data_IF_793962924948
#
_entry.id   IF_793962924948
#
_cell.length_a   1.000
_cell.length_b   1.000
_cell.length_c   1.000
_cell.angle_alpha   90.00
_cell.angle_beta   90.00
_cell.angle_gamma   90.00
#
_symmetry.space_group_name_H-M   'P 1'
#
loop_
_entity.id
_entity.type
_entity.pdbx_description
1 polymer ?
#
# COMPACT_ATOMS: atom_id res chain seq x y z
N UNK A 1 -15.46 7.37 -4.23
CA UNK A 1 -16.11 8.55 -4.39
C UNK A 1 -15.27 9.30 -3.69
N UNK A 2 -14.30 9.71 -3.08
CA UNK A 2 -13.65 10.65 -2.32
C UNK A 2 -12.60 11.31 -3.82
N UNK A 3 -11.92 10.59 -4.48
CA UNK A 3 -11.26 10.61 -6.13
C UNK A 3 -12.90 10.94 -6.55
N UNK A 4 -13.88 10.52 -6.73
CA UNK A 4 -14.61 11.04 -7.87
C UNK A 4 -15.26 12.37 -7.78
N UNK A 5 -15.04 12.61 -6.28
CA UNK A 5 -15.79 14.13 -5.50
C UNK A 5 -13.91 14.81 -6.15
N UNK A 6 -12.77 14.94 -5.84
CA UNK A 6 -11.44 15.94 -6.47
C UNK A 6 -11.93 15.38 -8.24
N UNK A 7 -11.74 14.82 -8.77
CA UNK A 7 -12.03 15.23 -10.10
C UNK A 7 -13.08 15.65 -10.15
N UNK A 8 -14.38 15.89 -9.76
CA UNK A 8 -15.30 16.73 -9.92
C UNK A 8 -16.70 16.11 -10.61
N UNK A 9 -16.45 14.29 -10.74
CA UNK A 9 -17.90 13.74 -11.29
C UNK A 9 -18.75 13.75 -10.07
N UNK A 10 -18.83 13.86 -8.67
CA UNK A 10 -19.43 14.10 -7.70
C UNK A 10 -19.62 15.17 -7.01
N UNK A 11 -20.14 15.91 -6.20
CA UNK A 11 -20.05 16.94 -5.20
C UNK A 11 -20.35 16.55 -3.64
N UNK A 12 -19.31 16.92 -3.45
CA UNK A 12 -19.76 17.03 -1.43
C UNK A 12 -20.94 17.52 -1.13
N UNK A 13 -21.54 16.69 0.06
CA UNK A 13 -22.57 17.07 0.91
C UNK A 13 -22.19 18.33 1.23
N UNK A 14 -20.73 18.13 2.08
CA UNK A 14 -20.33 19.47 2.62
C UNK A 14 -18.55 19.33 2.69
N UNK A 15 -18.41 20.31 3.12
CA UNK A 15 -16.84 20.81 2.60
C UNK A 15 -16.41 21.57 1.73
N UNK A 16 -14.96 21.81 1.54
CA UNK A 16 -14.43 22.24 0.59
C UNK A 16 -12.95 21.74 0.30
N UNK A 17 -13.16 21.29 -1.12
CA UNK A 17 -11.32 20.86 -1.71
C UNK A 17 -11.19 22.08 -2.31
N UNK A 18 -9.52 21.96 -2.15
CA UNK A 18 -8.72 22.50 -2.62
C UNK A 18 -7.64 22.28 -3.71
N UNK A 19 -7.38 23.02 -4.91
CA UNK A 19 -6.07 22.33 -5.44
C UNK A 19 -4.96 23.81 -5.21
N UNK A 20 -4.06 23.85 -4.16
CA UNK A 20 -3.08 25.01 -4.10
C UNK A 20 -4.20 25.71 -3.10
N UNK A 21 -4.12 26.64 -3.59
CA UNK A 21 -5.00 27.83 -2.75
C UNK A 21 -6.88 27.65 -3.15
N UNK A 22 -6.88 27.21 -4.68
CA UNK A 22 -8.26 27.40 -5.18
C UNK A 22 -9.16 26.20 -4.86
N UNK A 23 -10.48 26.66 -4.25
CA UNK A 23 -11.31 25.60 -4.37
C UNK A 23 -11.85 25.43 -5.56
N UNK A 24 -12.34 24.36 -5.73
CA UNK A 24 -12.60 23.25 -6.79
C UNK A 24 -14.47 22.59 -6.59
N UNK A 25 -15.09 23.33 -5.74
CA UNK A 25 -16.11 22.51 -5.57
C UNK A 25 -17.05 22.91 -7.14
N UNK A 26 -17.44 24.15 -7.34
CA UNK A 26 -18.16 24.77 -8.67
C UNK A 26 -17.72 24.25 -9.83
N UNK A 27 -15.98 23.81 -9.94
CA UNK A 27 -15.71 23.68 -11.04
C UNK A 27 -16.04 22.49 -12.10
N UNK A 28 -16.33 22.59 -13.23
CA UNK A 28 -16.78 21.20 -13.87
C UNK A 28 -15.33 20.40 -13.83
N UNK A 29 -15.13 19.20 -14.39
CA UNK A 29 -14.50 18.45 -14.32
C UNK A 29 -13.13 18.52 -15.29
N UNK A 30 -13.65 19.14 -16.11
CA UNK A 30 -12.53 19.65 -17.97
C UNK A 30 -12.19 21.26 -17.35
N UNK A 31 -12.86 21.86 -16.53
CA UNK A 31 -12.08 23.08 -15.38
C UNK A 31 -10.92 23.05 -14.47
N UNK A 32 -10.81 21.51 -13.95
CA UNK A 32 -9.98 21.08 -12.98
C UNK A 32 -8.85 20.96 -13.32
N UNK A 33 -7.82 21.16 -12.75
CA UNK A 33 -6.03 20.57 -12.81
C UNK A 33 -5.72 19.24 -12.39
N UNK A 34 -6.60 18.36 -12.79
CA UNK A 34 -6.47 17.17 -12.39
C UNK A 34 -6.85 16.20 -14.00
N UNK A 35 -6.29 14.96 -13.98
CA UNK A 35 -6.42 13.97 -14.80
C UNK A 35 -6.08 12.99 -14.03
N UNK A 36 -7.64 11.91 -14.60
CA UNK A 36 -7.43 10.53 -13.62
C UNK A 36 -7.45 9.22 -14.59
N UNK A 37 -6.78 8.00 -14.16
CA UNK A 37 -6.69 7.28 -14.37
C UNK A 37 -7.49 6.04 -13.97
N UNK A 38 -8.43 5.27 -14.90
CA UNK A 38 -9.56 4.72 -14.78
C UNK A 38 -8.53 2.92 -14.18
N UNK A 39 -9.56 2.33 -13.27
CA UNK A 39 -9.50 0.98 -13.18
C UNK A 39 -9.72 0.34 -15.10
N UNK A 40 -10.47 0.78 -15.95
CA UNK A 40 -10.66 0.17 -16.87
C UNK A 40 -9.85 0.42 -17.76
N UNK A 41 -8.68 1.46 -17.86
CA UNK A 41 -7.83 2.49 -18.62
C UNK A 41 -8.69 3.50 -19.20
N UNK A 42 -9.88 3.17 -20.08
CA UNK A 42 -11.24 3.89 -20.40
C UNK A 42 -10.11 4.42 -21.88
N UNK A 43 -9.83 3.85 -22.07
CA UNK A 43 -8.78 3.88 -24.18
C UNK A 43 -9.86 3.67 -24.92
N UNK A 44 -9.79 4.80 -25.70
CA UNK A 44 -11.04 5.30 -26.96
C UNK A 44 -10.51 4.37 -27.98
N UNK A 45 -11.55 3.15 -28.49
CA UNK A 45 -11.52 1.86 -29.27
C UNK A 45 -11.22 2.45 -30.39
N UNK A 46 -11.71 3.15 -30.85
CA UNK A 46 -11.47 3.59 -32.38
C UNK A 46 -9.98 4.59 -32.54
N UNK A 47 -9.59 4.81 -31.73
CA UNK A 47 -8.08 5.67 -31.93
C UNK A 47 -6.89 4.49 -31.57
N UNK A 48 -5.97 4.70 -32.30
CA UNK A 48 -4.21 4.46 -32.23
C UNK A 48 -3.96 4.96 -30.83
N UNK A 49 -2.64 4.22 -30.60
CA UNK A 49 -1.77 5.09 -29.31
C UNK A 49 -1.64 6.43 -29.55
N UNK A 50 -1.14 7.33 -30.50
CA UNK A 50 -0.99 8.32 -30.80
C UNK A 50 -2.21 9.02 -30.67
N UNK A 51 -3.37 8.78 -30.83
CA UNK A 51 -4.71 9.72 -30.93
C UNK A 51 -5.49 9.30 -29.54
N UNK A 52 -5.21 7.98 -28.99
CA UNK A 52 -5.25 8.52 -27.46
C UNK A 52 -4.48 9.43 -26.86
N UNK A 53 -3.37 9.43 -27.04
CA UNK A 53 -2.85 10.33 -26.04
C UNK A 53 -3.08 11.66 -26.92
N UNK A 54 -2.84 12.01 -28.12
CA UNK A 54 -3.38 13.46 -28.72
C UNK A 54 -4.41 13.69 -27.87
N UNK A 55 -4.77 13.45 -27.95
CA UNK A 55 -6.83 13.56 -27.89
C UNK A 55 -6.93 14.98 -26.82
N UNK A 56 -7.08 15.22 -26.02
CA UNK A 56 -6.54 16.49 -24.85
C UNK A 56 -6.01 17.35 -25.66
N UNK A 57 -4.95 17.09 -26.20
CA UNK A 57 -4.08 18.22 -26.84
C UNK A 57 -4.95 18.83 -28.08
N UNK A 58 -5.01 17.46 -28.66
CA UNK A 58 -6.47 18.03 -30.19
C UNK A 58 -7.49 19.16 -28.99
N UNK A 59 -8.15 18.71 -28.09
CA UNK A 59 -9.24 19.09 -26.94
C UNK A 59 -8.72 20.90 -27.37
N UNK A 60 -7.66 21.03 -26.69
CA UNK A 60 -6.82 22.42 -26.36
C UNK A 60 -6.53 23.19 -28.01
N UNK A 61 -6.62 22.84 -28.78
CA UNK A 61 -6.72 23.26 -30.59
C UNK A 61 -4.71 23.80 -30.33
N UNK A 62 -4.10 23.05 -29.99
CA UNK A 62 -2.77 23.41 -30.09
C UNK A 62 -2.45 22.92 -31.42
N UNK A 63 -1.22 23.52 -31.83
CA UNK A 63 -0.32 23.62 -33.49
C UNK A 63 -0.36 21.46 -33.86
N UNK A 64 -0.18 21.54 -34.78
CA UNK A 64 -0.15 20.32 -34.89
C UNK A 64 1.63 19.35 -34.62
N UNK A 65 2.45 20.14 -34.89
CA UNK A 65 3.93 19.83 -34.69
C UNK A 65 4.02 19.86 -33.18
N UNK A 66 3.41 20.70 -32.11
CA UNK A 66 3.39 20.66 -30.73
C UNK A 66 3.01 19.42 -30.21
N UNK A 67 1.72 18.96 -30.86
CA UNK A 67 0.86 17.38 -30.66
C UNK A 67 1.96 16.46 -30.38
N UNK A 68 2.19 16.58 -32.05
CA UNK A 68 3.22 15.49 -32.43
C UNK A 68 4.95 15.26 -31.14
N UNK A 69 5.37 16.51 -31.21
CA UNK A 69 6.27 16.52 -29.89
C UNK A 69 5.94 16.09 -28.89
N UNK A 70 5.07 16.10 -28.33
CA UNK A 70 4.32 16.39 -26.69
C UNK A 70 3.72 14.67 -26.53
N UNK A 71 3.26 14.28 -27.43
CA UNK A 71 2.79 12.57 -27.93
C UNK A 71 4.51 11.89 -27.46
N UNK A 72 5.51 12.03 -28.49
CA UNK A 72 6.65 11.00 -29.15
C UNK A 72 7.19 11.58 -27.47
N UNK A 73 7.37 12.75 -27.06
CA UNK A 73 7.85 12.65 -25.53
C UNK A 73 7.51 11.97 -24.27
N UNK A 74 5.76 11.78 -24.50
CA UNK A 74 5.60 10.87 -23.56
C UNK A 74 5.44 9.31 -23.86
N UNK A 75 5.32 9.29 -25.31
CA UNK A 75 5.40 8.02 -25.80
C UNK A 75 7.30 6.96 -25.05
N UNK A 76 8.60 7.60 -25.22
CA UNK A 76 9.15 7.70 -25.15
C UNK A 76 9.53 7.34 -23.25
N UNK A 77 8.62 8.19 -22.83
CA UNK A 77 8.34 8.33 -21.22
C UNK A 77 7.94 7.36 -20.43
N UNK A 78 7.06 6.55 -21.22
CA UNK A 78 6.20 5.19 -20.77
C UNK A 78 6.33 4.08 -21.27
N UNK A 79 7.67 3.86 -22.32
CA UNK A 79 8.63 2.81 -23.38
C UNK A 79 7.30 2.30 -24.31
N UNK A 80 6.93 3.41 -24.88
CA UNK A 80 5.96 2.71 -26.13
C UNK A 80 6.79 3.43 -27.51
N UNK A 81 7.82 3.93 -27.40
CA UNK A 81 8.30 4.18 -28.95
C UNK A 81 7.67 3.35 -30.04
N UNK A 82 7.60 3.67 -31.04
CA UNK A 82 7.66 2.50 -32.10
C UNK A 82 6.06 2.10 -32.01
N UNK A 83 5.37 2.10 -30.85
CA UNK A 83 3.62 1.73 -31.03
C UNK A 83 2.84 2.77 -31.25
N UNK A 84 3.46 3.84 -32.02
CA UNK A 84 2.05 5.25 -32.54
C UNK A 84 0.60 4.37 -32.80
N UNK A 85 1.14 4.13 -34.14
CA UNK A 85 0.16 3.46 -34.95
C UNK A 85 -0.77 2.01 -34.83
N UNK A 86 -0.50 1.50 -33.64
CA UNK A 86 -1.03 0.06 -32.77
C UNK A 86 -2.52 0.90 -32.54
N UNK A 87 -3.27 -0.19 -32.70
CA UNK A 87 -4.83 0.07 -31.91
C UNK A 87 -4.82 -0.56 -30.93
N UNK A 88 -5.54 0.40 -29.61
CA UNK A 88 -5.98 -0.49 -28.21
C UNK A 88 -6.11 -1.52 -28.68
N UNK A 89 -6.76 -2.65 -29.26
CA UNK A 89 -6.91 -4.23 -29.34
C UNK A 89 -5.28 -5.08 -29.51
N UNK A 90 -4.82 -4.26 -29.48
CA UNK A 90 -3.50 -4.69 -30.51
C UNK A 90 -2.43 -5.06 -29.40
N UNK A 91 -2.75 -4.10 -28.34
CA UNK A 91 -2.35 -3.82 -27.19
C UNK A 91 -2.08 -5.35 -25.93
N UNK A 92 -0.98 -5.88 -25.41
CA UNK A 92 -1.06 -5.71 -23.64
C UNK A 92 -1.51 -4.96 -22.87
N UNK A 93 -2.32 -6.01 -21.10
CA UNK A 93 -3.06 -4.85 -20.67
C UNK A 93 -1.78 -3.76 -19.90
N UNK A 94 -0.84 -4.01 -20.04
CA UNK A 94 -0.10 -3.44 -19.36
C UNK A 94 0.46 -2.13 -20.02
N UNK A 95 0.33 -2.10 -21.78
CA UNK A 95 0.70 -1.34 -22.58
C UNK A 95 -0.65 -0.37 -22.56
N UNK A 96 -1.70 -0.47 -22.66
CA UNK A 96 -2.95 -0.34 -22.28
C UNK A 96 -3.03 0.73 -21.52
N UNK A 97 -2.27 -0.09 -20.25
CA UNK A 97 -1.97 1.29 -18.91
C UNK A 97 -1.19 2.19 -19.11
N UNK A 98 -0.55 1.74 -19.47
CA UNK A 98 0.72 3.16 -20.04
C UNK A 98 0.59 4.13 -20.99
N UNK A 99 -0.44 3.62 -21.60
CA UNK A 99 -1.31 4.93 -23.30
C UNK A 99 -2.09 5.69 -22.02
N UNK A 100 -2.74 4.87 -21.21
CA UNK A 100 -4.15 5.72 -20.07
C UNK A 100 -3.15 6.65 -19.53
N UNK A 101 -1.63 5.87 -18.78
CA UNK A 101 -0.80 7.16 -18.12
C UNK A 101 -0.73 8.44 -19.18
N UNK A 102 0.46 7.61 -20.01
CA UNK A 102 0.77 9.15 -21.01
C UNK A 102 -0.61 9.25 -21.42
N UNK A 103 -1.98 9.54 -21.81
CA UNK A 103 -3.02 10.08 -21.89
C UNK A 103 -3.05 11.22 -20.79
N UNK A 104 -2.53 11.01 -19.42
CA UNK A 104 -3.03 11.54 -18.47
C UNK A 104 -2.00 12.49 -18.18
N UNK A 105 -0.76 12.10 -18.36
CA UNK A 105 0.10 13.08 -18.17
C UNK A 105 0.98 13.93 -19.21
N UNK A 106 0.24 13.43 -20.59
CA UNK A 106 0.42 14.87 -21.35
C UNK A 106 -0.39 15.80 -21.26
N UNK A 107 -1.53 15.89 -20.43
CA UNK A 107 -2.10 17.24 -20.23
C UNK A 107 -1.25 17.87 -19.39
N UNK A 108 -0.36 17.51 -18.20
CA UNK A 108 0.33 17.98 -17.21
C UNK A 108 -0.67 18.47 -16.40
N UNK A 109 -0.84 17.55 -15.73
CA UNK A 109 -1.97 18.11 -14.65
C UNK A 109 -1.44 18.64 -13.16
N UNK A 110 -1.74 19.08 -12.98
CA UNK A 110 -1.34 19.36 -11.36
C UNK A 110 -1.49 18.73 -9.79
N UNK A 111 -2.68 17.66 -10.41
CA UNK A 111 -2.65 16.53 -9.35
C UNK A 111 -3.15 15.17 -10.47
N UNK A 112 -2.76 14.29 -10.54
CA UNK A 112 -3.20 12.60 -10.77
C UNK A 112 -3.38 11.87 -10.06
N UNK A 113 -4.89 11.37 -10.80
CA UNK A 113 -5.85 10.64 -9.90
C UNK A 113 -5.52 9.21 -10.43
N UNK A 114 -5.92 8.05 -9.58
CA UNK A 114 -5.50 6.54 -9.75
C UNK A 114 -6.45 5.64 -9.03
N UNK A 115 -7.26 5.04 -9.86
CA UNK A 115 -8.77 4.80 -9.06
C UNK A 115 -8.36 3.07 -9.45
N UNK A 116 -8.19 2.32 -9.05
CA UNK A 116 -7.59 1.66 -9.02
C UNK A 116 -7.17 0.58 -10.17
N UNK A 117 -5.97 1.18 -10.66
CA UNK A 117 -5.73 1.26 -12.31
C UNK A 117 -5.00 0.01 -11.88
N UNK A 118 -4.26 -1.28 -11.26
CA UNK A 118 -3.45 -2.22 -11.40
C UNK A 118 -4.22 -3.53 -11.21
N UNK A 119 -5.61 -3.69 -10.86
CA UNK A 119 -6.86 -4.61 -10.31
C UNK A 119 -6.87 -5.65 -11.74
N UNK A 120 -6.84 -4.89 -12.94
CA UNK A 120 -7.36 -5.72 -13.93
C UNK A 120 -5.52 -6.62 -14.30
N UNK A 121 -5.00 -6.59 -13.60
CA UNK A 121 -3.34 -7.09 -14.28
C UNK A 121 -3.19 -8.43 -13.51
N UNK A 122 -2.38 -9.16 -14.37
CA UNK A 122 -1.86 -10.51 -13.23
C UNK A 122 -0.55 -9.86 -12.27
N UNK A 123 -0.35 -10.75 -11.54
CA UNK A 123 0.21 -10.41 -10.32
C UNK A 123 2.00 -10.39 -10.38
N UNK A 124 2.59 -10.81 -11.80
CA UNK A 124 3.89 -10.08 -12.35
C UNK A 124 3.82 -9.10 -12.86
N UNK A 125 2.86 -8.57 -13.61
CA UNK A 125 2.78 -7.25 -14.11
C UNK A 125 2.58 -6.68 -13.34
N UNK A 126 1.91 -6.93 -12.40
CA UNK A 126 1.20 -5.50 -11.82
C UNK A 126 2.42 -5.23 -10.60
N UNK A 127 3.60 -5.73 -10.31
CA UNK A 127 4.73 -5.63 -9.67
C UNK A 127 5.43 -4.91 -10.14
N UNK A 128 5.75 -4.79 -11.79
CA UNK A 128 6.77 -4.08 -12.93
C UNK A 128 5.98 -2.95 -13.14
N UNK A 129 4.76 -2.93 -13.31
CA UNK A 129 3.89 -1.25 -14.08
C UNK A 129 4.40 -0.86 -12.30
N UNK A 130 4.01 -1.27 -11.13
CA UNK A 130 3.90 -0.45 -9.55
C UNK A 130 5.33 0.21 -9.60
N UNK A 131 6.27 -0.93 -10.14
CA UNK A 131 7.45 0.27 -10.16
C UNK A 131 8.25 1.48 -10.98
N UNK A 132 7.37 0.83 -12.30
CA UNK A 132 7.52 2.29 -13.67
C UNK A 132 6.41 2.93 -13.16
N UNK A 133 5.04 3.08 -12.79
CA UNK A 133 4.39 4.19 -12.09
C UNK A 133 4.95 5.19 -11.12
N UNK A 134 5.41 4.63 -9.83
CA UNK A 134 5.99 5.16 -9.21
C UNK A 134 7.61 6.07 -9.53
N UNK A 135 8.24 5.24 -10.58
CA UNK A 135 9.96 6.25 -11.10
C UNK A 135 9.11 7.29 -11.77
N UNK A 136 8.08 7.48 -12.81
CA UNK A 136 7.18 8.19 -13.83
C UNK A 136 7.07 9.48 -12.39
N UNK A 137 6.40 9.08 -11.23
CA UNK A 137 5.64 10.12 -10.64
C UNK A 137 7.07 10.88 -10.01
N UNK A 138 7.76 9.98 -9.42
CA UNK A 138 9.14 10.76 -8.74
C UNK A 138 10.12 11.62 -9.96
N UNK A 139 9.95 11.10 -11.42
CA UNK A 139 10.82 11.67 -12.16
C UNK A 139 9.93 13.07 -12.65
N UNK A 140 9.08 13.33 -12.30
CA UNK A 140 8.01 14.44 -12.49
C UNK A 140 7.67 15.27 -11.63
N UNK A 141 7.67 14.72 -10.48
CA UNK A 141 7.32 15.08 -9.16
C UNK A 141 6.16 15.61 -9.04
N UNK A 142 5.33 14.83 -9.91
CA UNK A 142 3.62 15.22 -10.00
C UNK A 142 3.22 14.75 -8.63
N UNK A 143 2.13 15.18 -8.32
CA UNK A 143 1.13 14.82 -7.02
C UNK A 143 0.43 13.96 -7.60
N UNK A 144 0.49 13.17 -6.80
CA UNK A 144 -0.47 11.48 -7.20
C UNK A 144 -1.48 11.39 -5.53
N UNK A 145 -2.85 11.09 -6.23
CA UNK A 145 -3.65 10.61 -5.22
C UNK A 145 -4.18 9.16 -5.79
N UNK A 146 -3.70 8.14 -4.96
CA UNK A 146 -3.61 6.32 -5.59
C UNK A 146 -4.92 5.59 -4.60
N UNK A 147 -5.92 5.28 -5.32
CA UNK A 147 -6.92 4.46 -4.06
C UNK A 147 -6.59 2.89 -5.08
N UNK A 148 -6.75 2.53 -3.83
CA UNK A 148 -6.22 0.74 -4.11
C UNK A 148 -6.90 0.44 -2.93
N UNK A 149 -6.98 -1.41 -3.07
CA UNK A 149 -7.31 -2.38 -2.20
C UNK A 149 -6.30 -3.18 -1.69
N UNK A 150 -5.35 -2.86 -2.63
CA UNK A 150 -3.99 -3.98 -2.19
C UNK A 150 -3.12 -2.96 -1.31
N UNK A 151 -2.85 -4.00 -0.48
CA UNK A 151 -1.73 -3.27 0.62
C UNK A 151 -0.46 -3.08 -0.34
N UNK A 152 0.00 -4.65 -0.50
CA UNK A 152 1.38 -4.09 -1.10
C UNK A 152 1.99 -2.57 -2.43
N UNK A 153 0.46 -2.34 -2.93
CA UNK A 153 0.40 -0.76 -3.83
C UNK A 153 0.41 0.25 -3.00
N UNK A 154 -0.62 0.02 -1.79
CA UNK A 154 -0.25 1.32 -0.94
C UNK A 154 1.08 1.84 -0.12
N UNK A 155 1.72 0.37 0.22
CA UNK A 155 3.24 0.17 1.37
C UNK A 155 4.15 0.91 0.12
N UNK A 156 4.01 0.46 -1.75
CA UNK A 156 5.18 0.77 -2.29
C UNK A 156 5.55 2.23 -3.16
N UNK A 157 3.95 2.21 -3.33
CA UNK A 157 3.26 3.65 -4.68
C UNK A 157 3.26 5.24 -3.35
N UNK A 158 3.24 4.86 -2.37
CA UNK A 158 2.75 6.10 -0.95
C UNK A 158 3.75 6.66 -0.48
N UNK A 159 4.18 8.09 -0.63
CA UNK A 159 4.81 8.41 0.40
C UNK A 159 4.06 8.57 1.94
N UNK A 160 2.57 8.78 1.59
CA UNK A 160 1.96 8.67 2.62
C UNK A 160 0.46 8.02 2.54
N UNK A 161 -0.31 7.08 3.32
CA UNK A 161 -1.14 6.23 3.54
C UNK A 161 -2.44 6.92 4.26
N UNK A 162 -3.74 6.86 3.51
CA UNK A 162 -4.73 7.24 4.10
C UNK A 162 -5.44 6.19 4.35
N UNK A 163 -5.63 5.36 6.34
CA UNK A 163 -6.38 4.36 5.92
C UNK A 163 -8.17 4.99 6.00
N UNK A 164 -9.12 4.36 5.49
CA UNK A 164 -10.43 4.40 5.83
C UNK A 164 -11.27 3.47 6.26
N UNK A 165 -12.01 3.66 7.71
CA UNK A 165 -13.05 2.65 7.88
C UNK A 165 -14.56 3.41 7.92
N UNK A 166 -15.30 2.82 7.43
CA UNK A 166 -16.45 2.99 7.71
C UNK A 166 -16.82 4.83 7.08
N UNK A 167 -16.10 5.19 5.72
CA UNK A 167 -16.26 6.59 5.71
C UNK A 167 -15.44 7.40 6.69
N UNK A 168 -14.66 6.98 7.43
CA UNK A 168 -13.79 7.88 8.85
C UNK A 168 -12.20 7.28 7.97
N UNK A 169 -11.90 8.29 8.56
CA UNK A 169 -10.28 8.43 8.33
C UNK A 169 -9.61 7.25 9.47
N UNK A 170 -8.97 6.24 9.63
CA UNK A 170 -8.52 5.40 11.00
C UNK A 170 -7.22 5.69 11.17
N UNK A 171 -6.45 5.81 10.05
CA UNK A 171 -5.21 6.62 10.48
C UNK A 171 -4.50 6.90 9.30
N UNK A 172 -3.95 7.85 9.16
CA UNK A 172 -3.26 8.65 8.17
C UNK A 172 -1.29 8.24 9.17
N UNK A 173 -0.60 8.14 8.20
CA UNK A 173 0.67 8.26 8.07
C UNK A 173 1.82 7.65 6.76
N UNK A 174 2.92 7.99 7.22
CA UNK A 174 4.01 6.96 6.15
C UNK A 174 3.88 5.39 6.27
N UNK A 175 4.10 5.12 4.88
CA UNK A 175 4.18 2.96 5.05
C UNK A 175 4.30 2.97 6.24
N UNK A 176 5.79 2.91 7.00
CA UNK A 176 6.44 2.69 7.90
C UNK A 176 5.81 2.66 9.25
N UNK A 177 4.97 4.39 9.67
CA UNK A 177 4.40 4.22 10.64
C UNK A 177 2.90 3.69 10.63
N UNK A 178 2.50 3.08 9.70
CA UNK A 178 1.23 2.67 9.25
C UNK A 178 1.39 0.90 9.82
N UNK A 179 2.32 0.47 9.50
CA UNK A 179 2.95 -0.95 9.25
C UNK A 179 3.45 -0.99 10.74
N UNK A 180 4.02 -0.71 11.32
CA UNK A 180 5.37 -0.56 12.73
C UNK A 180 4.30 0.17 14.06
N UNK A 181 3.39 1.07 13.96
CA UNK A 181 2.74 1.55 14.69
C UNK A 181 1.91 1.90 14.47
N UNK A 182 0.78 0.78 14.46
CA UNK A 182 -0.41 0.66 13.92
C UNK A 182 -1.35 1.20 15.37
N UNK A 183 -2.33 2.61 15.14
CA UNK A 183 -3.21 2.80 15.91
C UNK A 183 -4.38 2.31 16.70
N UNK A 184 -4.64 0.83 16.29
CA UNK A 184 -5.98 0.22 16.12
C UNK A 184 -5.52 -1.20 15.53
N UNK A 185 -6.17 -1.73 16.53
CA UNK A 185 -6.26 -3.57 15.78
C UNK A 185 -6.70 -3.67 14.24
N UNK A 186 -7.63 -2.64 14.01
CA UNK A 186 -7.95 -3.00 12.69
C UNK A 186 -7.35 -2.59 12.22
N UNK A 187 -6.33 -1.57 12.49
CA UNK A 187 -5.24 -1.32 11.19
C UNK A 187 -4.40 -1.76 10.90
N UNK A 188 -3.65 -2.51 12.33
CA UNK A 188 -3.01 -3.79 12.44
C UNK A 188 -3.02 -4.68 11.42
N UNK A 189 -4.49 -5.78 11.43
CA UNK A 189 -4.42 -6.30 10.67
C UNK A 189 -5.27 -6.17 9.08
N UNK A 190 -5.52 -5.13 8.98
CA UNK A 190 -5.77 -4.35 7.67
C UNK A 190 -4.25 -4.27 6.90
N UNK A 191 -3.53 -4.00 7.35
CA UNK A 191 -2.03 -3.60 6.80
C UNK A 191 -1.07 -5.13 6.30
N UNK A 192 -1.68 -5.72 6.81
CA UNK A 192 -0.65 -7.55 6.80
C UNK A 192 -0.55 -8.13 7.83
N UNK A 193 -0.71 -9.37 7.23
CA UNK A 193 -0.96 -10.36 8.47
C UNK A 193 -0.38 -10.06 9.76
N UNK A 194 -0.92 -10.40 10.76
CA UNK A 194 -0.95 -10.31 12.73
C UNK A 194 -1.20 -11.35 13.74
N UNK A 195 -0.66 -11.00 14.81
CA UNK A 195 -0.90 -11.75 15.46
C UNK A 195 -1.03 -11.00 16.83
N UNK A 196 -1.90 -11.29 17.50
CA UNK A 196 -1.67 -10.46 18.92
C UNK A 196 -1.83 -11.19 20.13
N UNK A 197 -0.71 -10.73 20.76
CA UNK A 197 -0.38 -11.10 22.43
C UNK A 197 -1.02 -10.26 23.37
N UNK A 198 -1.57 -10.94 24.25
CA UNK A 198 -2.31 -10.00 25.22
C UNK A 198 -1.20 -10.22 26.30
N UNK A 199 -1.38 -9.16 27.28
CA UNK A 199 -0.33 -8.65 28.34
C UNK A 199 -1.00 -7.51 28.84
N UNK A 200 -0.05 -7.47 30.65
CA UNK A 200 -0.58 -6.75 31.16
C UNK A 200 0.88 -5.55 31.49
N UNK A 201 0.87 -4.38 31.09
CA UNK A 201 1.61 -3.21 31.47
C UNK A 201 2.41 -3.49 32.92
N UNK A 202 3.80 -3.77 32.84
CA UNK A 202 4.44 -3.82 34.14
C UNK A 202 5.50 -1.84 34.15
N UNK A 203 5.50 -1.64 33.40
CA UNK A 203 5.75 -0.24 33.75
C UNK A 203 6.19 0.44 31.89
N UNK A 204 6.19 1.68 32.27
CA UNK A 204 5.98 2.33 31.40
C UNK A 204 7.49 3.32 31.87
N UNK A 205 8.18 3.79 30.15
CA UNK A 205 9.23 4.75 30.55
C UNK A 205 9.33 5.46 29.02
N UNK A 206 9.00 6.87 28.99
CA UNK A 206 8.36 7.20 27.76
C UNK A 206 7.71 6.57 26.60
N UNK A 207 8.32 6.28 25.84
CA UNK A 207 7.66 5.35 24.79
C UNK A 207 7.80 3.70 24.86
N UNK A 208 8.44 3.37 25.42
CA UNK A 208 9.66 1.95 26.28
C UNK A 208 8.54 1.49 27.21
N UNK A 209 7.88 0.36 26.87
CA UNK A 209 7.04 -0.39 28.07
C UNK A 209 7.37 -1.58 28.04
N UNK A 210 7.65 -2.15 29.52
CA UNK A 210 7.57 -3.84 29.53
C UNK A 210 6.01 -3.84 29.64
N UNK A 211 5.62 -5.70 29.15
CA UNK A 211 4.67 -6.11 29.60
C UNK A 211 5.02 -7.29 29.92
N UNK A 212 4.07 -7.86 30.46
CA UNK A 212 3.74 -8.99 31.71
C UNK A 212 3.21 -9.85 30.83
N UNK A 213 3.73 -10.85 30.31
CA UNK A 213 3.29 -11.96 29.46
C UNK A 213 3.06 -13.56 30.30
N UNK A 214 2.21 -13.70 31.04
CA UNK A 214 2.11 -14.64 31.98
C UNK A 214 4.04 -14.39 32.86
N UNK A 215 4.29 -13.69 33.43
CA UNK A 215 5.31 -14.24 34.23
C UNK A 215 6.59 -13.58 33.51
N UNK A 216 6.68 -13.48 32.18
CA UNK A 216 7.74 -13.40 30.81
C UNK A 216 7.31 -12.07 30.49
N UNK A 217 8.22 -11.11 31.12
CA UNK A 217 8.58 -10.07 30.40
C UNK A 217 8.80 -9.17 29.03
N UNK A 218 8.16 -8.78 28.12
CA UNK A 218 8.49 -8.87 27.13
C UNK A 218 8.56 -7.02 26.82
N UNK A 219 9.75 -6.73 26.39
CA UNK A 219 10.19 -4.95 26.20
C UNK A 219 9.44 -5.01 24.30
N UNK A 220 8.69 -3.70 24.51
CA UNK A 220 7.60 -3.23 23.72
C UNK A 220 8.00 -1.77 23.37
N UNK A 221 7.62 -0.93 22.34
CA UNK A 221 7.13 0.45 22.49
C UNK A 221 5.79 0.73 22.32
N UNK A 222 4.98 1.80 22.85
CA UNK A 222 4.28 2.24 22.52
C UNK A 222 3.78 3.97 22.51
N UNK A 223 3.22 3.98 21.84
CA UNK A 223 2.48 6.19 21.22
C UNK A 223 1.21 6.20 21.80
N UNK A 224 0.78 5.45 22.66
CA UNK A 224 -0.45 5.27 23.24
C UNK A 224 0.13 5.90 24.82
N UNK A 225 -1.45 6.39 25.66
CA UNK A 225 -1.58 6.83 27.15
C UNK A 225 -1.47 5.59 27.79
N UNK A 226 -0.52 4.52 28.29
CA UNK A 226 -0.85 3.22 28.93
C UNK A 226 -0.01 3.83 29.79
N UNK A 227 -0.43 2.86 30.94
CA UNK A 227 0.20 3.41 32.66
C UNK A 227 0.10 1.60 32.99
N UNK A 228 1.17 1.83 33.87
CA UNK A 228 1.22 0.22 34.64
C UNK A 228 -0.32 0.27 35.24
N UNK A 229 -0.41 -1.84 34.75
CA UNK A 229 -1.70 -2.33 35.23
C UNK A 229 -2.27 -2.61 34.27
N UNK A 230 -2.65 -1.55 33.28
CA UNK A 230 -3.64 -1.78 31.78
C UNK A 230 -3.30 -2.88 31.48
N UNK A 231 -4.71 -3.54 30.63
CA UNK A 231 -4.46 -4.43 29.31
C UNK A 231 -3.75 -4.14 28.00
N UNK A 232 -3.12 -5.02 27.68
CA UNK A 232 -2.59 -4.35 26.28
C UNK A 232 -2.88 -5.55 25.26
N UNK A 233 -2.25 -5.18 23.66
CA UNK A 233 -2.03 -6.33 23.19
C UNK A 233 -0.90 -6.15 22.38
N UNK A 234 0.53 -6.67 21.88
CA UNK A 234 1.42 -6.78 21.71
C UNK A 234 1.12 -7.24 20.04
N UNK A 235 1.52 -6.23 19.38
CA UNK A 235 1.53 -6.59 17.40
C UNK A 235 2.54 -7.88 17.19
N UNK A 236 2.27 -8.43 16.57
CA UNK A 236 3.18 -9.91 16.59
C UNK A 236 3.40 -9.86 14.87
N UNK A 237 4.17 -9.31 14.02
CA UNK A 237 4.23 -9.65 12.84
C UNK A 237 5.19 -10.61 12.44
N UNK A 238 4.24 -11.65 11.62
CA UNK A 238 5.10 -13.02 11.46
C UNK A 238 6.61 -13.16 10.96
N UNK A 239 7.46 -12.13 10.55
CA UNK A 239 8.56 -11.86 10.44
C UNK A 239 9.31 -11.40 11.45
N UNK A 240 8.68 -11.01 12.58
CA UNK A 240 9.51 -10.61 13.73
C UNK A 240 9.50 -11.34 14.91
N UNK A 241 8.69 -12.43 14.51
CA UNK A 241 8.24 -13.59 16.00
C UNK A 241 9.78 -15.25 15.10
N UNK A 242 10.43 -15.45 16.19
CA UNK A 242 11.26 -16.18 16.17
C UNK A 242 10.97 -17.91 16.87
N UNK A 243 11.45 -18.94 17.09
CA UNK A 243 11.19 -19.82 17.50
C UNK A 243 12.79 -20.86 18.00
N UNK A 244 12.70 -21.10 19.36
CA UNK A 244 13.78 -21.63 19.85
C UNK A 244 13.33 -22.49 20.95
N UNK A 245 14.87 -23.64 20.87
CA UNK A 245 14.38 -24.69 21.96
C UNK A 245 14.45 -24.17 23.49
N UNK A 246 15.00 -22.90 23.46
CA UNK A 246 15.81 -22.49 24.42
C UNK A 246 15.61 -21.35 24.95
N UNK A 247 15.36 -21.09 25.97
CA UNK A 247 15.17 -19.35 26.59
C UNK A 247 14.34 -18.70 27.49
N UNK A 248 14.23 -17.54 28.06
CA UNK A 248 13.36 -17.01 28.84
C UNK A 248 12.51 -16.66 28.18
N UNK A 249 11.52 -17.13 27.54
CA UNK A 249 11.03 -16.84 26.18
C UNK A 249 9.50 -17.75 26.31
N UNK A 250 8.28 -17.11 25.69
CA UNK A 250 7.41 -17.54 26.12
C UNK A 250 7.06 -19.23 25.18
N UNK A 251 6.42 -20.09 25.88
CA UNK A 251 6.60 -21.60 25.43
C UNK A 251 5.06 -21.62 24.51
N UNK A 252 5.43 -22.62 23.42
CA UNK A 252 3.84 -22.76 22.80
C UNK A 252 4.18 -23.95 21.93
N UNK A 253 3.22 -24.32 20.79
CA UNK A 253 3.29 -25.77 20.18
C UNK A 253 3.19 -25.53 19.19
N UNK A 254 3.81 -25.98 18.18
CA UNK A 254 3.97 -25.81 16.36
C UNK A 254 2.25 -26.86 16.18
N UNK A 255 1.45 -26.04 15.54
CA UNK A 255 0.52 -26.95 15.52
C UNK A 255 0.34 -26.55 13.39
N UNK A 256 1.48 -26.02 13.09
CA UNK A 256 1.15 -26.22 11.46
C UNK A 256 2.54 -26.10 11.04
N UNK A 257 3.44 -26.46 9.87
CA UNK A 257 4.06 -25.85 9.52
C UNK A 257 4.15 -26.22 8.03
N UNK A 258 4.94 -25.69 7.50
CA UNK A 258 5.05 -26.04 5.46
C UNK A 258 6.32 -24.99 5.14
N UNK A 259 6.65 -25.09 4.04
CA UNK A 259 7.60 -23.98 2.88
C UNK A 259 6.88 -23.66 2.08
N UNK A 260 7.31 -22.59 2.01
CA UNK A 260 6.33 -21.58 0.88
C UNK A 260 7.39 -21.33 -0.66
N UNK A 261 8.53 -21.47 -0.08
CA UNK A 261 9.65 -21.37 -1.35
C UNK A 261 10.64 -20.28 -0.50
N UNK A 262 9.90 -18.99 -0.22
CA UNK A 262 11.27 -17.94 0.27
C UNK A 262 11.41 -17.97 1.49
N UNK A 263 10.16 -18.74 2.17
CA UNK A 263 10.32 -18.85 4.27
C UNK A 263 9.99 -19.89 4.52
N UNK A 264 10.10 -20.56 5.35
CA UNK A 264 9.36 -21.23 6.43
C UNK A 264 8.13 -20.77 7.18
N UNK A 265 6.43 -21.02 6.75
CA UNK A 265 5.38 -20.74 7.75
C UNK A 265 5.45 -21.86 8.94
N UNK A 266 4.96 -21.15 9.88
CA UNK A 266 4.74 -22.01 10.95
C UNK A 266 3.31 -20.84 11.51
N UNK A 267 2.24 -21.82 12.27
CA UNK A 267 1.43 -21.47 13.36
C UNK A 267 1.57 -22.51 14.05
N UNK A 268 1.58 -21.25 15.21
CA UNK A 268 1.88 -21.72 16.90
C UNK A 268 0.58 -22.00 17.31
N UNK A 269 0.67 -22.48 18.80
CA UNK A 269 -0.29 -21.99 19.72
C UNK A 269 0.56 -21.48 21.02
N UNK A 270 1.00 -20.58 21.44
CA UNK A 270 1.26 -19.91 22.23
C UNK A 270 -0.18 -19.87 23.57
N UNK A 271 -0.72 -20.33 24.44
CA UNK A 271 -1.28 -20.47 25.02
C UNK A 271 -3.67 -20.34 24.96
N UNK A 272 -4.17 -19.93 24.39
CA UNK A 272 -5.21 -20.19 23.59
C UNK A 272 -5.07 -19.17 22.12
N UNK A 273 -3.97 -18.62 21.94
CA UNK A 273 -3.40 -17.71 20.73
C UNK A 273 -2.68 -18.57 19.92
N UNK A 274 -3.76 -18.44 18.35
CA UNK A 274 -2.29 -18.74 17.50
C UNK A 274 -1.66 -17.70 16.89
N UNK A 275 -0.60 -17.32 16.68
CA UNK A 275 0.92 -16.84 16.25
C UNK A 275 1.61 -17.36 15.36
N UNK A 276 1.26 -16.60 14.41
CA UNK A 276 1.71 -16.56 12.60
C UNK A 276 3.06 -16.29 12.70
N UNK A 277 4.40 -17.25 12.11
CA UNK A 277 5.60 -17.10 11.99
C UNK A 277 5.94 -16.89 10.84
N UNK A 278 6.74 -15.99 9.87
CA UNK A 278 7.58 -16.28 8.81
C UNK A 278 8.89 -16.43 8.86
N UNK A 279 9.75 -17.61 9.19
CA UNK A 279 11.09 -17.80 9.13
C UNK A 279 11.92 -17.64 7.50
N UNK A 280 12.59 -16.26 6.97
CA UNK A 280 12.76 -16.19 5.89
C UNK A 280 14.48 -16.68 5.86
N UNK A 281 14.75 -17.15 6.71
CA UNK A 281 16.15 -18.38 6.39
C UNK A 281 16.46 -19.33 7.10
N UNK A 282 15.32 -20.38 6.67
CA UNK A 282 14.76 -21.80 7.25
C UNK A 282 16.14 -22.53 7.08
N UNK A 283 16.93 -22.62 6.33
CA UNK A 283 18.42 -23.14 6.37
C UNK A 283 19.35 -23.08 7.19
N UNK A 284 19.68 -21.71 7.84
CA UNK A 284 20.37 -21.82 9.42
C UNK A 284 19.55 -21.96 10.60
N UNK A 285 18.44 -22.16 10.32
CA UNK A 285 17.35 -22.25 11.94
C UNK A 285 17.37 -23.33 11.62
N UNK A 286 16.60 -24.48 12.94
CA UNK A 286 16.27 -25.69 12.94
C UNK A 286 14.76 -25.81 12.72
N UNK A 287 14.23 -26.39 12.07
CA UNK A 287 12.68 -26.85 11.14
C UNK A 287 12.29 -27.98 12.12
N UNK A 288 11.08 -27.13 12.84
CA UNK A 288 9.84 -27.88 13.68
C UNK A 288 8.93 -27.95 12.76
N UNK A 289 7.77 -29.37 13.85
CA UNK A 289 7.11 -29.77 13.00
C UNK A 289 6.26 -30.01 13.52
N UNK A 290 4.80 -29.98 12.96
CA UNK A 290 3.25 -30.50 13.62
C UNK A 290 3.36 -30.94 14.97
N UNK A 291 3.36 -30.81 16.22
CA UNK A 291 3.42 -31.19 17.55
C UNK A 291 4.75 -30.87 18.31
N UNK A 292 5.45 -30.42 17.59
CA UNK A 292 6.36 -30.48 18.36
C UNK A 292 6.71 -28.69 19.46
N UNK A 293 7.33 -28.92 20.50
CA UNK A 293 7.22 -27.71 21.57
C UNK A 293 8.95 -26.72 21.32
N UNK A 294 7.96 -25.79 21.47
CA UNK A 294 9.28 -24.76 21.35
C UNK A 294 8.71 -23.61 21.67
N UNK A 295 9.66 -22.27 22.20
CA UNK A 295 9.53 -20.99 22.64
C UNK A 295 9.47 -19.75 21.82
N UNK A 296 8.93 -19.15 21.68
CA UNK A 296 8.58 -17.75 20.88
C UNK A 296 9.80 -16.81 21.52
N UNK A 297 10.84 -16.03 20.45
CA UNK A 297 11.81 -15.57 20.97
C UNK A 297 11.26 -14.21 20.34
N UNK A 298 11.07 -13.38 21.03
CA UNK A 298 10.79 -11.43 20.78
C UNK A 298 12.05 -10.91 20.95
N UNK A 299 12.99 -11.03 21.41
CA UNK A 299 13.73 -10.14 22.02
C UNK A 299 14.58 -9.24 20.97
N UNK A 300 14.93 -9.74 19.92
CA UNK A 300 15.37 -8.91 18.78
C UNK A 300 14.51 -7.87 17.62
N UNK A 301 13.19 -7.97 18.67
CA UNK A 301 11.97 -7.25 17.65
C UNK A 301 11.63 -6.27 18.49
N UNK A 302 11.55 -4.99 17.10
CA UNK A 302 10.63 -3.66 17.95
C UNK A 302 9.47 -3.85 17.74
N UNK A 303 8.68 -4.36 19.23
CA UNK A 303 7.26 -4.98 19.20
C UNK A 303 6.40 -3.55 19.29
N UNK A 304 5.32 -3.49 18.91
CA UNK A 304 4.42 -2.08 19.09
C UNK A 304 3.16 -2.77 20.19
N UNK A 305 2.63 -1.97 21.01
CA UNK A 305 1.42 -2.31 21.66
C UNK A 305 0.85 -1.33 21.39
N UNK A 306 -1.05 -2.40 21.67
CA UNK A 306 -2.37 -0.93 21.85
C UNK A 306 -2.57 -1.41 22.89
#
# INVERSE_FOLDING_TARGET
TTLRMIAGFESPDHGEIYLGSKAINELMPNKRDTAMVFQSYALLPHYNVFDNIAYGLKLRKLPKEEIKKQVFDMLDLVELTGMEERMTNQLSGGQQQRVALARALVMQPGVLLFDEPLSNLDAKLRVTMRTEIRKIQQKLGITAIYVTHDQSEAMSLSDEIILMKNGKIAQKGTPQEIYYSPKSEFVADFIGEVSFLSGKVKSVSGQNVVVDVNGIDVKAESYGNLVAGDLCKIVLRPENVQLTDTGNAIPCEVVFSTFMGAYQYYQVKAENTIIKINDYNPRAHKIYKAGDKAYLNLENSKLHVL
#
